data_IF_767341466065
#
_entry.id   IF_767341466065
#
_cell.length_a   1.000
_cell.length_b   1.000
_cell.length_c   1.000
_cell.angle_alpha   90.00
_cell.angle_beta   90.00
_cell.angle_gamma   90.00
#
_symmetry.space_group_name_H-M   'P 1'
#
loop_
_entity.id
_entity.type
_entity.pdbx_description
1 polymer ?
#
# COMPACT_ATOMS: atom_id res chain seq x y z
N UNK A 1 10.51 -22.24 13.67
CA UNK A 1 11.20 -21.81 13.54
C UNK A 1 10.87 -20.56 12.15
N UNK A 2 9.59 -20.58 11.49
CA UNK A 2 8.96 -20.11 10.64
C UNK A 2 8.45 -18.88 11.04
N UNK A 3 7.37 -19.63 12.81
CA UNK A 3 6.80 -18.43 13.10
C UNK A 3 7.51 -17.11 13.83
N UNK A 4 8.43 -17.72 14.39
CA UNK A 4 9.49 -16.58 15.16
C UNK A 4 10.50 -15.50 13.99
N UNK A 5 10.29 -16.02 12.65
CA UNK A 5 11.18 -14.90 11.79
C UNK A 5 9.77 -13.97 11.32
N UNK A 6 8.96 -14.62 11.03
CA UNK A 6 7.51 -13.90 10.93
C UNK A 6 6.67 -12.61 11.65
N UNK A 7 7.10 -13.29 13.09
CA UNK A 7 7.06 -12.47 14.18
C UNK A 7 7.77 -11.12 13.88
N UNK A 8 8.82 -11.30 13.84
CA UNK A 8 10.27 -10.43 13.81
C UNK A 8 9.77 -9.35 12.43
N UNK A 9 9.58 -9.75 11.58
CA UNK A 9 9.36 -9.16 9.98
C UNK A 9 8.22 -7.85 10.11
N UNK A 10 7.00 -8.61 11.24
CA UNK A 10 5.49 -8.41 11.06
C UNK A 10 5.80 -6.51 12.00
N UNK A 11 6.96 -7.57 12.93
CA UNK A 11 7.03 -6.13 14.14
C UNK A 11 8.42 -4.73 13.43
N UNK A 12 8.85 -5.41 12.11
CA UNK A 12 9.80 -4.66 11.82
C UNK A 12 9.30 -3.51 10.76
N UNK A 13 8.33 -4.42 10.10
CA UNK A 13 7.16 -3.24 9.35
C UNK A 13 6.42 -2.17 10.15
N UNK A 14 5.62 -2.29 11.58
CA UNK A 14 4.99 -1.62 12.00
C UNK A 14 5.94 -0.55 12.65
N UNK A 15 7.10 -0.95 12.84
CA UNK A 15 8.20 0.20 13.74
C UNK A 15 8.28 1.25 12.00
N UNK A 16 8.67 0.09 11.11
CA UNK A 16 9.22 1.31 9.58
C UNK A 16 7.79 2.60 9.50
N UNK A 17 6.50 1.61 9.63
CA UNK A 17 5.13 2.43 9.37
C UNK A 17 5.13 3.72 10.23
N UNK A 18 5.37 3.73 11.77
CA UNK A 18 5.79 4.70 12.62
C UNK A 18 6.64 5.22 12.28
N UNK A 19 7.64 4.66 11.84
CA UNK A 19 8.96 5.92 11.31
C UNK A 19 8.83 6.69 10.11
N UNK A 20 7.82 6.54 9.26
CA UNK A 20 7.43 7.00 8.06
C UNK A 20 6.56 8.32 8.30
N UNK A 21 6.20 8.13 9.65
CA UNK A 21 5.36 9.86 9.84
C UNK A 21 6.28 10.34 10.04
N UNK A 22 7.26 10.56 10.63
CA UNK A 22 8.51 11.11 11.09
C UNK A 22 9.56 11.85 10.01
N UNK A 23 9.88 13.24 10.30
CA UNK A 23 11.00 13.97 9.55
C UNK A 23 12.52 12.96 8.86
N UNK A 24 12.91 12.64 7.59
CA UNK A 24 13.71 11.77 7.75
C UNK A 24 14.64 11.06 8.57
N UNK A 25 15.40 12.56 8.82
CA UNK A 25 16.11 12.94 9.86
C UNK A 25 16.20 12.05 11.33
N UNK A 26 14.80 11.98 11.63
CA UNK A 26 14.50 11.04 13.14
C UNK A 26 14.10 9.76 12.87
N UNK A 27 13.68 9.52 11.70
CA UNK A 27 13.37 7.65 11.58
C UNK A 27 14.30 6.88 12.13
N UNK A 28 15.90 7.18 11.58
CA UNK A 28 16.52 5.76 11.88
C UNK A 28 16.62 6.00 13.58
N UNK A 29 16.49 7.15 14.62
CA UNK A 29 16.78 7.16 15.81
C UNK A 29 15.68 6.48 16.07
N UNK A 30 14.52 6.67 16.23
CA UNK A 30 13.05 6.25 16.46
C UNK A 30 12.79 4.61 16.44
N UNK A 31 13.53 3.96 15.02
CA UNK A 31 13.55 2.69 14.78
C UNK A 31 14.96 1.91 15.89
N UNK A 32 16.07 2.10 16.19
CA UNK A 32 16.92 2.24 17.18
C UNK A 32 16.10 2.16 18.55
N UNK A 33 15.33 3.32 19.07
CA UNK A 33 14.14 3.13 20.52
C UNK A 33 13.54 2.28 20.46
N UNK A 34 12.48 2.34 19.24
CA UNK A 34 11.47 1.63 18.78
C UNK A 34 11.94 -0.36 18.89
N UNK A 35 12.80 -0.33 18.46
CA UNK A 35 12.96 -1.95 18.36
C UNK A 35 13.50 -2.30 20.00
N UNK A 36 13.89 -1.63 20.73
CA UNK A 36 14.03 -2.39 22.27
C UNK A 36 15.34 -2.85 22.22
N UNK A 37 16.46 -2.84 21.61
CA UNK A 37 17.72 -3.72 21.69
C UNK A 37 17.43 -5.28 20.90
N UNK A 38 16.35 -5.35 20.47
CA UNK A 38 15.88 -6.54 19.58
C UNK A 38 16.61 -6.27 18.42
N UNK A 39 18.19 -6.80 18.10
CA UNK A 39 18.62 -6.65 17.06
C UNK A 39 18.29 -6.88 15.79
N UNK A 40 17.56 -8.03 15.80
CA UNK A 40 17.02 -8.54 14.05
C UNK A 40 16.12 -7.98 13.95
N UNK A 41 15.15 -7.07 14.81
CA UNK A 41 13.91 -6.40 14.26
C UNK A 41 14.47 -4.93 13.89
N UNK A 42 15.69 -4.34 14.12
CA UNK A 42 16.28 -3.18 14.18
C UNK A 42 17.28 -3.48 12.85
N UNK A 43 17.62 -4.38 12.56
CA UNK A 43 18.49 -4.34 11.18
C UNK A 43 17.53 -4.79 10.06
N UNK A 44 16.00 -5.51 10.34
CA UNK A 44 15.48 -6.04 9.48
C UNK A 44 14.36 -4.47 8.91
N UNK A 45 14.33 -3.49 9.92
CA UNK A 45 13.66 -2.33 9.91
C UNK A 45 14.53 -1.00 9.27
N UNK A 46 15.66 -1.09 9.73
CA UNK A 46 16.49 -0.12 8.91
C UNK A 46 16.89 -0.49 7.92
N UNK A 47 17.12 -1.90 7.35
CA UNK A 47 16.94 -2.33 5.95
C UNK A 47 15.99 -2.03 4.82
N UNK A 48 14.69 -1.64 5.39
CA UNK A 48 13.13 -1.44 4.94
C UNK A 48 13.83 0.32 4.40
N UNK A 49 14.22 0.88 5.69
CA UNK A 49 14.30 2.27 5.48
C UNK A 49 15.00 3.21 4.46
N UNK A 50 16.42 2.16 4.66
CA UNK A 50 17.60 2.11 3.75
C UNK A 50 17.33 1.64 2.02
N UNK A 51 16.37 0.85 1.67
CA UNK A 51 15.79 0.52 0.98
C UNK A 51 15.25 1.93 -0.02
N UNK A 52 14.56 2.73 0.82
CA UNK A 52 13.76 3.90 0.58
C UNK A 52 14.78 5.44 -0.08
N UNK A 53 15.65 6.04 -0.63
CA UNK A 53 15.75 6.92 -0.83
C UNK A 53 15.52 8.04 -1.79
N UNK A 54 15.40 6.94 -2.95
CA UNK A 54 14.49 7.71 -4.34
C UNK A 54 14.33 6.51 -5.23
N UNK A 55 13.69 5.71 -4.71
CA UNK A 55 13.51 3.88 -5.60
C UNK A 55 11.91 4.05 -5.72
N UNK A 56 11.43 4.64 -4.67
CA UNK A 56 9.35 4.80 -5.22
C UNK A 56 9.60 5.76 -6.53
N UNK A 57 10.00 6.83 -6.35
CA UNK A 57 10.05 7.56 -7.80
C UNK A 57 9.95 6.42 -9.16
N UNK A 58 10.76 5.41 -9.32
CA UNK A 58 10.32 4.52 -10.32
C UNK A 58 9.44 3.64 -9.82
N UNK A 59 8.81 3.24 -8.97
CA UNK A 59 8.13 2.16 -8.33
C UNK A 59 6.56 2.88 -8.18
N UNK A 60 6.62 4.12 -8.01
CA UNK A 60 4.98 4.30 -8.17
C UNK A 60 3.83 3.84 -9.43
N UNK A 61 3.06 3.53 -9.22
CA UNK A 61 2.55 3.45 -10.23
C UNK A 61 1.20 4.18 -9.68
N UNK A 62 1.80 5.78 -10.54
CA UNK A 62 0.67 6.53 -10.60
C UNK A 62 1.93 8.08 -10.48
N UNK A 63 2.67 8.56 -10.84
CA UNK A 63 3.27 9.62 -10.52
C UNK A 63 3.96 9.72 -11.76
N UNK A 64 3.61 10.41 -12.74
CA UNK A 64 4.26 10.41 -14.27
C UNK A 64 4.35 9.49 -15.30
N UNK A 65 2.90 9.31 -16.23
CA UNK A 65 2.83 8.99 -17.11
C UNK A 65 1.61 10.31 -17.75
N UNK A 66 1.80 11.64 -17.28
CA UNK A 66 1.04 12.20 -17.86
C UNK A 66 1.05 12.33 -19.27
N UNK A 67 1.96 12.15 -20.37
CA UNK A 67 2.68 12.15 -21.17
C UNK A 67 2.22 11.13 -22.41
N UNK A 68 1.56 9.68 -21.97
CA UNK A 68 1.69 8.59 -22.64
C UNK A 68 0.64 8.24 -23.08
N UNK A 69 -0.46 7.96 -22.30
CA UNK A 69 -1.99 7.84 -22.84
C UNK A 69 -3.04 8.15 -22.29
N UNK A 70 -3.90 8.77 -23.74
CA UNK A 70 -4.78 8.71 -23.82
C UNK A 70 -5.73 7.28 -23.28
N UNK A 71 -5.73 6.77 -22.40
CA UNK A 71 -6.39 5.63 -22.02
C UNK A 71 -7.71 5.90 -21.22
N UNK A 72 -8.64 5.70 -22.22
CA UNK A 72 -9.83 5.95 -21.90
C UNK A 72 -10.23 5.09 -20.51
N UNK A 73 -10.88 5.38 -19.81
CA UNK A 73 -11.32 4.59 -18.67
C UNK A 73 -12.31 3.39 -19.10
N UNK A 74 -11.67 2.30 -18.46
CA UNK A 74 -12.21 1.16 -18.96
C UNK A 74 -13.65 0.98 -18.37
N UNK A 75 -14.60 1.15 -19.66
CA UNK A 75 -16.40 0.92 -19.18
C UNK A 75 -16.61 0.17 -18.32
N UNK A 76 -15.75 -1.01 -18.33
CA UNK A 76 -16.36 -2.42 -17.50
C UNK A 76 -15.22 -2.86 -16.93
N UNK A 77 -15.24 -4.06 -15.77
CA UNK A 77 -14.74 -4.38 -15.02
C UNK A 77 -15.26 -5.43 -14.08
N UNK A 78 -15.20 -6.98 -15.41
CA UNK A 78 -16.10 -7.63 -14.44
C UNK A 78 -17.48 -7.95 -15.10
N UNK A 79 -17.75 -8.06 -14.21
CA UNK A 79 -19.69 -7.59 -14.68
C UNK A 79 -20.17 -6.14 -14.38
N UNK A 80 -19.53 -5.19 -14.06
CA UNK A 80 -19.50 -3.69 -13.46
C UNK A 80 -18.90 -2.71 -13.89
N UNK A 81 -19.95 -1.83 -14.61
CA UNK A 81 -19.83 -0.43 -15.46
C UNK A 81 -19.27 0.12 -14.51
N UNK A 82 -18.30 1.07 -15.20
CA UNK A 82 -17.42 1.80 -14.31
C UNK A 82 -17.92 3.23 -14.38
N UNK A 83 -18.57 4.13 -13.26
CA UNK A 83 -18.76 5.16 -13.45
C UNK A 83 -17.93 6.28 -13.22
N UNK A 84 -16.89 6.52 -11.81
CA UNK A 84 -15.75 7.11 -11.92
C UNK A 84 -14.88 6.45 -10.93
N UNK A 85 -13.87 7.02 -10.52
CA UNK A 85 -12.77 6.88 -10.10
C UNK A 85 -12.97 7.09 -8.46
N UNK A 86 -13.34 6.54 -7.23
CA UNK A 86 -13.17 6.99 -5.95
C UNK A 86 -11.92 7.27 -5.36
N UNK A 87 -10.44 6.82 -5.51
CA UNK A 87 -9.63 7.20 -5.25
C UNK A 87 -8.18 6.07 -5.20
N UNK A 88 -7.25 6.29 -5.26
CA UNK A 88 -5.89 5.89 -5.53
C UNK A 88 -4.97 5.21 -4.45
N UNK A 89 -4.14 4.81 -4.38
CA UNK A 89 -3.44 4.47 -3.25
C UNK A 89 -2.07 3.34 -3.77
N UNK A 90 -1.18 3.09 -3.21
CA UNK A 90 0.05 2.21 -3.26
C UNK A 90 -0.58 0.87 -3.57
N UNK A 91 -1.54 0.07 -3.06
CA UNK A 91 -2.01 -1.19 -3.07
C UNK A 91 -3.24 -1.11 -4.58
N UNK A 92 -3.56 -0.13 -5.18
CA UNK A 92 -4.41 0.00 -6.58
C UNK A 92 -5.60 1.21 -6.43
N UNK A 93 -6.17 0.77 -7.46
CA UNK A 93 -7.09 1.77 -7.91
C UNK A 93 -8.44 1.72 -7.27
N UNK A 94 -9.54 2.31 -6.62
CA UNK A 94 -10.57 2.17 -6.39
C UNK A 94 -11.91 2.89 -7.48
N UNK A 95 -12.47 2.23 -7.47
CA UNK A 95 -13.64 2.69 -9.02
C UNK A 95 -15.14 2.59 -8.32
N UNK A 96 -15.89 2.78 -8.27
CA UNK A 96 -17.25 3.57 -8.47
C UNK A 96 -17.83 2.36 -9.50
N UNK A 97 -18.25 1.07 -9.46
CA UNK A 97 -18.78 0.36 -10.40
C UNK A 97 -20.30 0.37 -10.04
N UNK A 98 -21.21 0.36 -11.28
CA UNK A 98 -22.59 -0.02 -11.50
C UNK A 98 -22.85 -1.53 -12.36
N UNK A 99 -23.41 -2.32 -11.36
CA UNK A 99 -23.68 -3.83 -11.55
C UNK A 99 -25.04 -3.41 -12.79
N UNK A 100 -24.82 -3.42 -14.33
CA UNK A 100 -26.10 -3.62 -14.98
C UNK A 100 -27.01 -4.86 -14.67
N UNK A 101 -28.16 -4.79 -14.24
CA UNK A 101 -29.30 -5.55 -13.13
C UNK A 101 -29.00 -7.51 -14.09
N UNK A 102 -29.00 -8.32 -12.88
CA UNK A 102 -30.17 -9.34 -13.13
C UNK A 102 -30.52 -9.67 -11.33
N UNK A 103 -32.01 -9.56 -11.30
CA UNK A 103 -32.06 -9.96 -10.30
C UNK A 103 -31.85 -9.93 -8.77
N UNK A 104 -32.55 -9.33 -7.82
CA UNK A 104 -32.35 -9.39 -6.50
C UNK A 104 -34.27 -9.20 -6.12
N UNK A 105 -35.16 -10.02 -6.90
CA UNK A 105 -36.42 -9.93 -6.52
C UNK A 105 -36.19 -10.86 -5.17
N UNK A 106 -36.54 -10.48 -4.01
CA UNK A 106 -36.56 -10.05 -2.86
C UNK A 106 -38.28 -10.44 -2.51
N UNK A 107 -39.13 -11.27 -3.12
CA UNK A 107 -40.45 -11.42 -2.13
C UNK A 107 -40.26 -12.22 -1.19
N UNK A 108 -40.71 -11.87 0.55
CA UNK A 108 -40.57 -12.41 1.80
C UNK A 108 -42.69 -12.28 1.72
N UNK A 109 -42.51 -13.63 2.55
CA UNK A 109 -44.33 -14.10 2.82
C UNK A 109 -44.15 -13.70 4.56
#
# INVERSE_FOLDING_TARGET
MTSDNLDCEHRALDIVGDALELPIEDRARFVVEAAGGDKIVEERALAILAADPDKISALTPGVMIEELLDDEMPAKIGEFLIEREVGRGGMGSVFLGRKPTDDFEHLVA
#
